data_IF_296472284780
#
_entry.id   IF_296472284780
#
_cell.length_a   1.000
_cell.length_b   1.000
_cell.length_c   1.000
_cell.angle_alpha   90.00
_cell.angle_beta   90.00
_cell.angle_gamma   90.00
#
_symmetry.space_group_name_H-M   'P 1'
#
loop_
_entity.id
_entity.type
_entity.pdbx_description
1 polymer ?
#
# COMPACT_ATOMS: atom_id res chain seq x y z
N UNK A 1 5.11 -39.92 31.81
CA UNK A 1 5.59 -39.27 30.38
C UNK A 1 4.37 -37.98 30.24
N UNK A 2 5.52 -36.84 29.80
CA UNK A 2 5.06 -35.72 29.34
C UNK A 2 4.95 -35.79 27.70
N UNK A 3 3.65 -35.72 27.74
CA UNK A 3 3.19 -35.10 26.36
C UNK A 3 4.20 -34.24 25.64
N UNK A 4 5.42 -34.42 24.95
CA UNK A 4 5.64 -33.29 24.22
C UNK A 4 4.24 -32.83 23.32
N UNK A 5 4.62 -30.73 23.49
CA UNK A 5 3.45 -30.36 22.56
C UNK A 5 3.97 -30.69 21.37
N UNK A 6 3.38 -31.00 20.90
CA UNK A 6 3.82 -30.92 19.04
C UNK A 6 3.79 -29.26 18.69
N UNK A 7 4.55 -29.49 18.27
CA UNK A 7 4.32 -27.46 17.69
C UNK A 7 3.34 -27.90 16.82
N UNK A 8 2.07 -27.26 16.57
CA UNK A 8 1.55 -26.39 15.87
C UNK A 8 1.53 -26.08 14.70
N UNK A 9 1.02 -27.17 12.97
CA UNK A 9 1.48 -26.78 11.89
C UNK A 9 1.31 -25.09 11.90
N UNK A 10 2.08 -24.42 11.33
CA UNK A 10 1.95 -23.28 10.76
C UNK A 10 0.89 -22.64 9.91
N UNK A 11 0.00 -21.84 10.16
CA UNK A 11 -1.13 -21.74 8.71
C UNK A 11 -0.66 -20.88 7.75
N UNK A 12 -0.65 -21.42 6.54
CA UNK A 12 -0.13 -21.58 5.29
C UNK A 12 -0.81 -19.95 4.80
N UNK A 13 -0.30 -18.58 4.63
CA UNK A 13 -1.40 -17.29 4.16
C UNK A 13 -0.56 -16.95 2.77
N UNK A 14 -1.18 -16.59 1.94
CA UNK A 14 -0.88 -16.17 0.57
C UNK A 14 -1.13 -14.29 1.16
N UNK A 15 -0.48 -13.04 0.77
CA UNK A 15 -0.82 -12.08 0.73
C UNK A 15 -0.40 -11.67 -0.75
N UNK A 16 -1.22 -10.78 -1.30
CA UNK A 16 -1.57 -10.53 -3.02
C UNK A 16 0.28 -8.76 -3.10
N UNK A 17 0.49 -8.48 -2.04
CA UNK A 17 1.39 -7.46 -2.07
C UNK A 17 2.05 -7.18 -0.85
N UNK A 18 3.57 -6.67 -1.00
CA UNK A 18 4.39 -6.85 0.34
C UNK A 18 3.79 -6.16 1.80
N UNK A 19 3.10 -4.83 1.37
CA UNK A 19 2.35 -3.94 2.37
C UNK A 19 1.43 -4.88 3.20
N UNK A 20 0.77 -5.09 2.35
CA UNK A 20 -0.29 -6.22 3.04
C UNK A 20 0.06 -7.43 3.89
N UNK A 21 1.18 -8.45 3.08
CA UNK A 21 2.48 -9.36 3.35
C UNK A 21 2.95 -8.90 4.84
N UNK A 22 3.52 -7.82 4.82
CA UNK A 22 4.09 -7.20 6.42
C UNK A 22 2.66 -7.27 7.63
N UNK A 23 1.63 -6.32 6.95
CA UNK A 23 0.34 -6.78 7.98
C UNK A 23 0.19 -7.90 8.25
N UNK A 24 0.00 -9.17 7.60
CA UNK A 24 0.11 -10.19 7.74
C UNK A 24 0.52 -10.70 8.57
N UNK A 25 1.77 -10.46 8.31
CA UNK A 25 2.89 -11.04 9.47
C UNK A 25 2.90 -10.60 10.81
N UNK A 26 2.80 -9.07 11.03
CA UNK A 26 2.66 -8.41 11.82
C UNK A 26 1.48 -8.97 13.04
N UNK A 27 0.27 -9.54 12.39
CA UNK A 27 -0.76 -9.90 13.42
C UNK A 27 -0.89 -11.63 13.11
N UNK A 28 -0.15 -12.06 12.36
CA UNK A 28 0.11 -13.59 12.92
C UNK A 28 1.18 -14.30 13.48
N UNK A 29 2.46 -13.46 13.32
CA UNK A 29 3.36 -13.94 13.82
C UNK A 29 3.98 -15.11 13.87
N UNK A 30 4.59 -15.73 14.87
CA UNK A 30 5.00 -17.50 14.50
C UNK A 30 4.18 -18.05 14.15
N UNK A 31 2.82 -18.12 14.04
CA UNK A 31 1.81 -18.94 14.02
C UNK A 31 1.75 -19.12 12.54
N UNK A 32 2.39 -17.97 11.69
CA UNK A 32 1.77 -17.92 10.16
C UNK A 32 3.28 -18.46 9.40
N UNK A 33 2.92 -19.32 8.10
CA UNK A 33 4.01 -18.62 7.17
C UNK A 33 3.44 -17.83 5.66
N UNK A 34 4.07 -17.11 5.90
CA UNK A 34 3.28 -15.90 4.70
C UNK A 34 4.00 -15.62 3.52
N UNK A 35 3.64 -16.14 2.26
CA UNK A 35 4.02 -15.88 1.12
C UNK A 35 3.42 -14.60 0.74
N UNK A 36 4.41 -13.86 -0.05
CA UNK A 36 4.03 -12.85 -0.78
C UNK A 36 3.83 -12.67 -2.29
N UNK A 37 2.65 -12.33 -2.96
CA UNK A 37 3.18 -12.94 -4.31
C UNK A 37 3.97 -11.72 -5.24
N UNK A 38 3.33 -10.33 -4.95
CA UNK A 38 4.26 -9.24 -5.44
C UNK A 38 5.23 -8.43 -4.17
N UNK A 39 6.60 -8.84 -4.64
CA UNK A 39 7.18 -8.50 -3.14
C UNK A 39 7.62 -7.24 -3.34
N UNK A 40 8.89 -6.90 -2.67
CA UNK A 40 9.28 -5.64 -2.42
C UNK A 40 9.70 -4.61 -3.75
N UNK A 41 9.26 -3.39 -3.63
CA UNK A 41 9.26 -2.96 -4.95
C UNK A 41 8.72 -3.19 -6.46
N UNK A 42 7.76 -3.99 -6.10
CA UNK A 42 6.82 -4.65 -6.94
C UNK A 42 5.80 -4.11 -7.51
N UNK A 43 5.53 -3.98 -8.77
CA UNK A 43 3.90 -3.05 -9.17
C UNK A 43 2.78 -4.72 -8.54
N UNK A 44 1.71 -4.39 -8.44
CA UNK A 44 0.91 -4.90 -8.47
C UNK A 44 0.07 -4.92 -9.15
N UNK A 45 -0.47 -4.10 -9.95
CA UNK A 45 -1.27 -3.46 -10.85
C UNK A 45 -1.03 -4.12 -12.03
N UNK A 46 0.25 -4.03 -12.31
CA UNK A 46 0.66 -4.83 -13.72
C UNK A 46 1.21 -6.05 -13.69
N UNK A 47 0.95 -6.79 -12.22
CA UNK A 47 1.91 -8.01 -11.68
C UNK A 47 0.56 -9.39 -12.74
N UNK A 48 1.74 -10.11 -13.49
CA UNK A 48 1.68 -11.42 -14.02
C UNK A 48 2.15 -12.68 -12.91
N UNK A 49 0.91 -13.32 -12.84
CA UNK A 49 1.03 -14.46 -12.01
C UNK A 49 2.02 -15.88 -12.54
N UNK A 50 3.17 -16.62 -12.03
CA UNK A 50 3.72 -17.23 -12.02
C UNK A 50 2.49 -18.91 -12.12
N UNK A 51 3.62 -19.89 -12.90
CA UNK A 51 2.79 -21.16 -12.28
C UNK A 51 3.67 -21.57 -10.77
N UNK A 52 4.57 -20.74 -9.89
CA UNK A 52 4.70 -21.01 -8.77
C UNK A 52 3.87 -20.10 -7.53
N UNK A 53 3.43 -19.07 -8.09
CA UNK A 53 2.31 -18.66 -7.12
C UNK A 53 1.06 -19.47 -7.02
N UNK A 54 0.32 -19.68 -8.42
CA UNK A 54 -0.57 -20.62 -8.66
C UNK A 54 -0.57 -22.27 -7.76
N UNK A 55 0.71 -22.47 -7.62
CA UNK A 55 0.91 -23.67 -6.57
C UNK A 55 1.21 -23.24 -5.01
N UNK A 56 1.49 -21.99 -4.79
CA UNK A 56 2.03 -21.54 -3.48
C UNK A 56 -0.08 -21.11 -3.03
N UNK A 57 -0.55 -20.48 -4.19
CA UNK A 57 -1.78 -20.40 -3.45
C UNK A 57 -2.62 -21.77 -3.13
N UNK A 58 -2.16 -22.63 -4.48
CA UNK A 58 -3.10 -23.94 -4.19
C UNK A 58 -3.23 -24.90 -2.69
N UNK A 59 -1.92 -24.65 -1.62
CA UNK A 59 -1.56 -24.87 -0.76
C UNK A 59 -1.45 -23.98 0.56
N UNK A 60 -2.55 -23.22 0.49
CA UNK A 60 -2.17 -21.87 0.94
C UNK A 60 -4.15 -21.80 1.44
N UNK A 61 -4.15 -22.08 2.99
CA UNK A 61 -5.02 -22.08 3.84
C UNK A 61 -6.09 -20.51 3.92
N UNK A 62 -5.32 -19.49 3.83
CA UNK A 62 -6.20 -18.18 3.82
C UNK A 62 -5.23 -17.26 2.32
N UNK A 63 -6.03 -16.72 1.62
CA UNK A 63 -5.56 -15.44 0.83
C UNK A 63 -5.90 -14.02 1.31
N UNK A 64 -5.05 -13.20 1.40
CA UNK A 64 -5.43 -11.79 1.66
C UNK A 64 -5.30 -10.91 0.62
N UNK A 65 -6.19 -10.32 0.10
CA UNK A 65 -5.98 -9.16 -1.13
C UNK A 65 -6.62 -8.10 -0.70
N UNK A 66 -6.38 -6.93 -0.88
CA UNK A 66 -6.57 -5.72 -1.03
C UNK A 66 -8.00 -5.79 -1.23
N UNK A 67 -8.74 -5.91 -2.33
CA UNK A 67 -10.00 -5.98 -3.20
C UNK A 67 -9.69 -4.44 -3.38
N UNK A 68 -11.00 -3.34 -3.95
CA UNK A 68 -11.20 -2.35 -4.76
C UNK A 68 -10.97 -2.11 -5.99
N UNK A 69 -10.13 -3.26 -6.77
CA UNK A 69 -10.36 -3.73 -7.89
C UNK A 69 -8.91 -3.80 -8.19
N UNK A 70 -7.87 -3.57 -6.65
CA UNK A 70 -6.04 -3.51 -6.81
C UNK A 70 -5.67 -4.22 -7.89
N UNK A 71 -6.22 -5.76 -7.53
CA UNK A 71 -5.08 -7.01 -8.23
C UNK A 71 -5.96 -7.50 -9.70
N UNK A 72 -6.04 -6.68 -10.31
CA UNK A 72 -6.99 -7.58 -11.34
C UNK A 72 -6.90 -8.75 -12.00
N UNK A 73 -5.85 -9.35 -11.80
CA UNK A 73 -5.31 -10.24 -11.81
C UNK A 73 -5.32 -11.87 -10.96
N UNK A 74 -6.38 -11.04 -10.08
CA UNK A 74 -6.41 -12.37 -8.85
C UNK A 74 -7.11 -13.43 -9.16
N UNK A 75 -8.53 -13.18 -9.42
CA UNK A 75 -9.44 -14.50 -9.91
C UNK A 75 -9.08 -14.91 -10.82
N UNK A 76 -7.70 -14.77 -11.59
CA UNK A 76 -7.20 -15.89 -12.81
C UNK A 76 -7.01 -16.96 -12.00
N UNK A 77 -5.74 -16.04 -10.81
CA UNK A 77 -4.90 -16.41 -10.08
C UNK A 77 -5.67 -17.89 -9.69
N UNK A 78 -6.65 -17.36 -8.79
CA UNK A 78 -7.78 -18.07 -7.36
C UNK A 78 -8.03 -19.53 -8.83
N UNK A 79 -8.89 -19.17 -9.91
CA UNK A 79 -9.17 -19.85 -10.49
C UNK A 79 -8.23 -21.30 -11.19
N UNK A 80 -6.98 -20.41 -11.58
CA UNK A 80 -6.19 -21.40 -12.33
C UNK A 80 -5.25 -22.45 -10.82
N UNK A 81 -5.19 -21.99 -10.18
CA UNK A 81 -4.59 -22.66 -8.78
C UNK A 81 -5.25 -23.83 -8.13
N UNK A 82 -7.06 -23.44 -8.43
CA UNK A 82 -7.51 -24.39 -8.08
C UNK A 82 -7.85 -24.33 -6.25
N UNK A 83 -7.59 -22.92 -6.11
CA UNK A 83 -7.64 -22.52 -4.45
C UNK A 83 -8.88 -22.81 -3.61
N UNK A 84 -8.60 -23.61 -2.42
CA UNK A 84 -9.90 -24.05 -1.56
C UNK A 84 -9.88 -23.33 -0.57
N UNK A 85 -9.01 -22.36 0.04
CA UNK A 85 -8.83 -21.59 1.33
C UNK A 85 -10.26 -20.44 1.60
N UNK A 86 -9.35 -19.90 2.42
CA UNK A 86 -10.45 -18.59 2.77
C UNK A 86 -9.82 -17.50 2.01
N UNK A 87 -10.55 -16.81 1.25
CA UNK A 87 -10.19 -15.21 0.42
C UNK A 87 -10.31 -14.35 1.76
N UNK A 88 -9.98 -13.06 2.03
CA UNK A 88 -9.85 -12.04 2.87
C UNK A 88 -9.61 -10.54 2.29
N UNK A 89 -10.79 -10.23 2.03
CA UNK A 89 -10.35 -9.00 1.59
C UNK A 89 -9.85 -7.65 2.21
N UNK A 90 -8.46 -7.08 2.65
CA UNK A 90 -8.12 -6.40 3.31
C UNK A 90 -9.20 -5.16 3.38
N UNK A 91 -9.80 -4.52 2.61
CA UNK A 91 -10.08 -3.20 2.43
C UNK A 91 -11.70 -3.35 3.06
N UNK A 92 -12.49 -4.48 3.74
CA UNK A 92 -13.40 -4.42 3.87
C UNK A 92 -14.08 -3.49 5.16
N UNK A 93 -15.28 -3.17 5.19
CA UNK A 93 -15.70 -1.68 5.74
C UNK A 93 -15.43 -0.61 5.42
N UNK A 94 -13.98 -0.42 4.53
CA UNK A 94 -13.58 0.95 4.05
C UNK A 94 -14.46 1.40 3.63
N UNK A 95 -14.71 2.94 3.48
CA UNK A 95 -15.58 3.92 2.76
C UNK A 95 -14.93 4.27 1.25
N UNK A 96 -15.08 3.79 0.00
CA UNK A 96 -14.45 3.89 -0.73
C UNK A 96 -14.32 5.36 -1.65
N UNK A 97 -13.20 5.78 -1.66
CA UNK A 97 -12.83 6.87 -2.43
C UNK A 97 -13.41 6.46 -4.32
N UNK A 98 -13.72 7.22 -4.74
CA UNK A 98 -14.11 7.02 -6.31
C UNK A 98 -13.41 8.38 -7.04
N UNK A 99 -12.74 8.12 -8.17
CA UNK A 99 -12.52 9.47 -9.10
C UNK A 99 -13.19 9.28 -10.57
N UNK A 100 -12.84 10.04 -11.21
CA UNK A 100 -13.33 10.00 -12.75
C UNK A 100 -11.87 9.48 -13.45
N UNK A 101 -12.03 8.49 -13.82
CA UNK A 101 -10.98 8.15 -15.17
C UNK A 101 -11.93 7.63 -16.37
N UNK A 102 -10.78 8.27 -17.56
CA UNK A 102 -11.44 8.00 -18.64
C UNK A 102 -13.27 7.50 -18.96
N UNK A 103 -13.84 8.71 -18.35
CA UNK A 103 -15.31 9.18 -18.60
C UNK A 103 -16.27 7.92 -17.48
N UNK A 104 -15.28 7.00 -16.77
CA UNK A 104 -15.78 6.19 -15.76
C UNK A 104 -15.40 6.69 -13.85
N UNK A 105 -16.50 6.47 -13.54
CA UNK A 105 -16.32 6.44 -12.25
C UNK A 105 -15.40 5.04 -11.67
N UNK A 106 -14.44 4.96 -11.01
CA UNK A 106 -13.38 3.80 -10.63
C UNK A 106 -13.30 4.01 -8.93
N UNK A 107 -13.04 3.25 -8.72
CA UNK A 107 -12.89 3.05 -7.05
C UNK A 107 -10.91 3.55 -7.04
N UNK A 108 -10.91 3.80 -5.83
CA UNK A 108 -9.45 4.33 -5.40
C UNK A 108 -9.05 3.22 -4.42
N UNK A 109 -8.02 2.50 -5.14
CA UNK A 109 -7.47 0.94 -4.50
C UNK A 109 -6.96 1.29 -3.41
N UNK A 110 -6.01 2.45 -2.90
CA UNK A 110 -5.26 2.48 -1.94
C UNK A 110 -5.63 2.69 -0.84
N UNK A 111 -6.47 2.15 -0.34
CA UNK A 111 -6.88 2.62 1.13
C UNK A 111 -6.00 2.57 2.54
N UNK A 112 -4.82 1.48 1.99
CA UNK A 112 -3.93 1.54 3.30
C UNK A 112 -3.24 3.09 2.96
N UNK A 113 -3.16 4.02 2.11
CA UNK A 113 -2.11 5.02 2.28
C UNK A 113 -3.10 6.22 3.16
N UNK A 114 -4.21 5.07 4.13
CA UNK A 114 -4.93 6.29 5.16
C UNK A 114 -4.58 4.88 6.44
N UNK A 115 -3.77 5.49 7.58
CA UNK A 115 -3.28 4.59 8.88
C UNK A 115 -4.94 4.32 9.54
N UNK A 116 -5.95 5.32 9.15
CA UNK A 116 -7.28 4.67 10.13
C UNK A 116 -8.12 3.52 9.00
N UNK A 117 -7.88 3.68 7.86
CA UNK A 117 -8.11 2.29 7.18
C UNK A 117 -7.20 1.08 7.57
N UNK A 118 -6.28 1.55 7.73
CA UNK A 118 -5.14 0.32 8.21
C UNK A 118 -5.17 -0.74 9.33
N UNK A 119 -6.44 0.60 10.31
CA UNK A 119 -6.54 -0.74 11.56
C UNK A 119 -7.93 -1.21 10.93
N UNK A 120 -8.78 -0.91 10.18
CA UNK A 120 -9.24 -1.88 9.74
C UNK A 120 -9.23 -3.15 9.20
N UNK A 121 -7.64 -2.93 7.85
CA UNK A 121 -7.23 -4.30 7.34
C UNK A 121 -6.66 -4.78 8.50
N UNK A 122 -5.62 -4.40 9.98
CA UNK A 122 -5.10 -5.32 10.94
C UNK A 122 -6.52 -5.91 11.75
N UNK A 123 -7.63 -5.69 11.44
CA UNK A 123 -9.11 -6.41 12.21
C UNK A 123 -9.19 -7.38 11.13
N UNK A 124 -9.47 -6.85 10.18
CA UNK A 124 -9.62 -8.10 8.88
C UNK A 124 -8.90 -9.15 9.03
N UNK A 125 -7.48 -8.73 8.74
CA UNK A 125 -6.50 -9.98 8.94
C UNK A 125 -6.67 -11.16 10.01
N UNK A 126 -6.52 -10.09 11.37
CA UNK A 126 -7.15 -11.30 12.69
C UNK A 126 -8.36 -11.77 12.43
N UNK A 127 -9.47 -11.56 11.93
CA UNK A 127 -10.44 -11.81 12.08
C UNK A 127 -10.42 -13.21 10.97
N UNK A 128 -9.58 -13.08 9.59
CA UNK A 128 -9.89 -13.71 8.68
C UNK A 128 -8.27 -15.16 9.39
N UNK A 129 -7.74 -14.59 10.07
CA UNK A 129 -6.53 -15.68 10.76
C UNK A 129 -7.24 -16.68 11.87
N UNK A 130 -8.16 -16.18 12.67
CA UNK A 130 -9.07 -16.62 13.86
C UNK A 130 -9.80 -17.89 13.05
N UNK A 131 -10.05 -17.19 11.68
CA UNK A 131 -11.58 -18.23 10.98
C UNK A 131 -11.04 -19.15 10.46
N UNK A 132 -9.34 -19.41 10.29
CA UNK A 132 -8.91 -20.97 9.75
C UNK A 132 -8.05 -21.03 10.57
N UNK A 133 -7.72 -20.72 12.14
CA UNK A 133 -6.61 -21.12 13.04
C UNK A 133 -7.24 -20.71 14.18
N UNK A 134 -8.58 -21.08 14.85
CA UNK A 134 -9.43 -20.75 16.31
C UNK A 134 -8.49 -20.58 17.12
N UNK A 135 -7.85 -21.96 17.41
CA UNK A 135 -6.45 -22.48 18.78
C UNK A 135 -5.69 -20.90 18.91
N UNK A 136 -5.16 -20.19 17.36
CA UNK A 136 -4.42 -18.94 17.26
C UNK A 136 -5.13 -17.84 17.91
N UNK A 137 -6.46 -17.59 18.33
CA UNK A 137 -7.01 -16.90 18.72
C UNK A 137 -6.47 -15.53 19.42
N UNK A 138 -6.33 -16.17 20.68
CA UNK A 138 -5.01 -15.26 22.10
C UNK A 138 -3.90 -14.92 21.54
N UNK A 139 -3.39 -15.72 20.52
CA UNK A 139 -2.13 -14.64 19.86
C UNK A 139 -2.37 -13.55 18.43
N UNK A 140 -3.02 -13.92 17.77
CA UNK A 140 -3.61 -13.37 17.32
C UNK A 140 -4.41 -11.63 17.57
N UNK A 141 -4.69 -11.65 18.49
CA UNK A 141 -5.71 -10.62 19.42
C UNK A 141 -4.93 -9.75 19.77
N UNK A 142 -3.39 -10.44 20.73
CA UNK A 142 -2.68 -9.93 21.30
C UNK A 142 -2.08 -8.86 20.38
N UNK A 143 -1.18 -9.92 19.10
CA UNK A 143 -0.77 -9.31 18.17
C UNK A 143 -1.26 -7.87 17.66
N UNK A 144 -2.54 -8.13 16.96
CA UNK A 144 -3.22 -7.30 16.29
C UNK A 144 -3.79 -5.90 17.31
N UNK A 145 -3.85 -6.22 18.57
CA UNK A 145 -4.03 -5.08 19.62
C UNK A 145 -2.67 -4.02 20.27
N UNK A 146 -1.38 -4.96 20.04
CA UNK A 146 0.22 -4.21 19.91
C UNK A 146 0.24 -3.35 18.56
N UNK A 147 -0.40 -3.76 17.89
CA UNK A 147 -0.04 -3.19 16.31
C UNK A 147 -1.04 -2.50 15.98
N UNK A 148 -2.16 -2.64 16.57
CA UNK A 148 -3.37 -1.61 16.53
C UNK A 148 -2.45 0.08 17.54
N UNK A 149 -2.29 -0.10 18.25
CA UNK A 149 -1.60 0.56 19.27
C UNK A 149 -0.67 1.38 18.73
N UNK A 150 0.39 0.57 17.58
CA UNK A 150 1.57 0.98 16.89
C UNK A 150 1.17 1.87 16.15
N UNK A 151 0.09 1.56 15.09
CA UNK A 151 -0.51 2.33 14.01
C UNK A 151 -1.26 3.65 14.74
N UNK A 152 -2.12 3.77 15.65
CA UNK A 152 -2.56 4.79 16.60
C UNK A 152 -1.61 6.00 17.03
N UNK A 153 -0.32 5.43 17.43
CA UNK A 153 0.70 6.59 17.87
C UNK A 153 1.21 7.11 16.42
N UNK A 154 1.49 6.28 14.62
CA UNK A 154 1.78 6.55 14.04
C UNK A 154 0.93 7.53 13.31
N UNK A 155 0.10 7.55 13.63
CA UNK A 155 -1.11 8.55 12.68
C UNK A 155 -0.79 9.61 13.79
N UNK A 156 -1.09 9.52 15.06
CA UNK A 156 -0.58 10.73 15.64
C UNK A 156 0.47 11.37 15.68
N UNK A 157 1.81 10.69 15.19
CA UNK A 157 3.00 11.86 14.64
C UNK A 157 2.92 12.00 13.38
N UNK A 158 2.24 11.58 12.35
CA UNK A 158 2.06 11.81 10.85
C UNK A 158 1.03 12.98 11.05
N UNK A 159 0.10 13.08 11.79
CA UNK A 159 -0.37 14.40 11.85
C UNK A 159 -0.02 15.45 12.12
N UNK A 160 0.98 15.01 13.28
CA UNK A 160 1.86 16.16 13.89
C UNK A 160 2.59 17.14 12.67
N UNK A 161 3.16 16.09 12.59
CA UNK A 161 4.49 16.26 11.14
C UNK A 161 3.87 17.12 10.27
N UNK A 162 2.73 16.80 9.69
CA UNK A 162 2.09 17.18 8.22
C UNK A 162 1.36 18.53 8.59
N UNK A 163 0.84 18.81 9.77
CA UNK A 163 -0.24 20.21 10.51
C UNK A 163 1.16 21.29 10.74
N UNK A 164 2.33 21.04 10.33
CA UNK A 164 3.19 21.90 10.90
C UNK A 164 3.70 22.34 9.42
N UNK A 165 3.31 22.13 8.01
CA UNK A 165 3.58 22.57 7.01
C UNK A 165 2.82 23.39 6.41
N UNK A 166 3.48 24.88 5.75
CA UNK A 166 2.37 26.01 5.62
C UNK A 166 1.57 25.59 4.63
N UNK A 167 0.47 25.96 4.62
CA UNK A 167 -0.99 25.73 3.47
C UNK A 167 -0.34 25.84 2.56
N UNK A 168 0.44 26.58 2.03
CA UNK A 168 0.91 26.70 0.49
C UNK A 168 1.83 25.84 0.14
N UNK A 169 2.57 25.33 0.93
CA UNK A 169 3.36 24.12 0.58
C UNK A 169 2.62 22.73 0.82
N UNK A 170 1.50 22.57 1.02
CA UNK A 170 0.81 21.51 1.05
C UNK A 170 0.23 20.57 -0.05
N UNK A 171 0.45 21.14 -1.46
CA UNK A 171 0.54 20.73 -2.75
C UNK A 171 1.85 20.09 -3.41
N UNK A 172 1.44 18.75 -3.78
CA UNK A 172 2.69 18.02 -4.39
C UNK A 172 2.36 17.47 -5.34
N UNK A 173 3.55 16.89 -6.35
CA UNK A 173 3.08 16.08 -7.31
C UNK A 173 4.08 14.70 -7.44
N UNK A 174 2.91 13.96 -7.67
CA UNK A 174 3.60 12.45 -8.00
C UNK A 174 3.97 11.47 -8.85
N UNK A 175 3.72 10.23 -9.15
CA UNK A 175 4.07 9.97 -10.59
C UNK A 175 2.73 9.34 -10.94
N UNK A 176 1.70 8.16 -9.93
CA UNK A 176 0.31 7.55 -10.40
C UNK A 176 -0.07 8.19 -9.03
N UNK A 177 -1.97 8.58 -9.40
CA UNK A 177 -3.07 8.94 -7.91
C UNK A 177 -2.85 7.93 -7.21
N UNK A 178 -2.36 7.47 -6.42
CA UNK A 178 -2.12 6.70 -5.22
C UNK A 178 -2.35 6.95 -3.80
N UNK A 179 -2.21 8.43 -3.56
CA UNK A 179 -2.08 9.38 -2.55
C UNK A 179 -3.86 9.92 -2.35
N UNK A 180 -4.54 9.66 -2.69
CA UNK A 180 -6.07 10.07 -2.75
C UNK A 180 -6.66 9.66 -0.97
N UNK A 181 -6.39 8.89 -0.64
CA UNK A 181 -6.59 8.62 0.73
C UNK A 181 -5.66 9.41 1.79
N UNK A 182 -4.27 9.24 1.43
CA UNK A 182 -3.24 9.94 2.38
C UNK A 182 -3.62 11.82 2.82
N UNK A 183 -3.71 12.05 1.00
CA UNK A 183 -4.10 13.79 1.29
C UNK A 183 -5.90 14.04 1.52
N UNK A 184 -6.70 13.14 1.72
CA UNK A 184 -7.82 13.14 2.60
C UNK A 184 -7.86 13.21 3.90
N UNK A 185 -6.71 12.00 4.29
CA UNK A 185 -6.34 11.91 5.60
C UNK A 185 -5.83 12.77 6.55
N UNK A 186 -4.90 13.59 5.85
CA UNK A 186 -4.00 14.18 6.48
C UNK A 186 -4.11 15.35 5.54
N UNK A 187 -4.58 16.61 4.90
CA UNK A 187 -4.94 17.67 4.62
C UNK A 187 -3.85 18.23 3.65
N UNK A 188 -3.58 17.24 2.33
CA UNK A 188 -2.46 17.40 1.56
C UNK A 188 -3.32 17.08 0.12
N UNK A 189 -2.80 18.31 -0.77
CA UNK A 189 -3.11 18.17 -1.67
C UNK A 189 -2.40 17.40 -3.31
N UNK A 190 -2.71 16.11 -3.53
CA UNK A 190 -1.69 15.15 -3.95
C UNK A 190 -2.20 15.06 -5.62
N UNK A 191 -1.51 15.54 -6.54
CA UNK A 191 -1.69 15.32 -7.94
C UNK A 191 -1.30 14.47 -9.01
N UNK A 192 -0.77 13.53 -10.04
CA UNK A 192 -0.46 12.55 -10.74
C UNK A 192 -0.64 12.84 -11.99
N UNK A 193 0.44 12.59 -13.00
CA UNK A 193 -0.19 12.79 -14.14
C UNK A 193 -0.39 11.40 -14.98
N UNK A 194 -0.45 9.95 -13.89
CA UNK A 194 -0.93 9.27 -14.34
C UNK A 194 -2.01 8.84 -13.71
N UNK A 195 -3.08 7.71 -13.88
CA UNK A 195 -4.33 7.52 -13.23
C UNK A 195 -4.24 6.88 -11.70
N UNK A 196 -5.17 5.99 -11.13
CA UNK A 196 -4.80 5.29 -10.15
C UNK A 196 -4.62 3.66 -10.43
N UNK A 197 -4.22 3.46 -11.81
CA UNK A 197 -3.45 2.27 -12.23
C UNK A 197 -2.43 2.62 -13.10
N UNK A 198 -1.63 2.40 -12.45
CA UNK A 198 -0.19 1.90 -13.61
C UNK A 198 0.20 1.16 -15.07
N UNK A 199 -1.40 0.52 -15.74
CA UNK A 199 -1.40 -0.12 -16.90
C UNK A 199 -1.21 1.04 -17.93
N UNK A 200 -1.44 1.82 -17.71
CA UNK A 200 -1.12 3.20 -18.95
C UNK A 200 -0.51 4.36 -18.22
N UNK A 201 0.58 4.41 -19.28
CA UNK A 201 1.46 5.19 -19.01
C UNK A 201 0.34 6.94 -19.18
N UNK A 202 0.75 8.12 -18.77
CA UNK A 202 0.57 9.20 -18.77
C UNK A 202 0.26 9.83 -19.66
N UNK A 203 -1.02 10.55 -20.55
CA UNK A 203 -1.06 10.89 -21.81
C UNK A 203 -0.12 12.29 -22.15
N UNK A 204 1.04 12.55 -23.37
CA UNK A 204 1.09 13.81 -23.52
C UNK A 204 0.67 14.92 -23.11
N UNK A 205 -0.79 15.21 -22.99
CA UNK A 205 -2.23 15.58 -22.71
C UNK A 205 -1.98 16.32 -20.91
N UNK A 206 -1.69 14.87 -20.34
CA UNK A 206 -1.82 15.00 -18.96
C UNK A 206 -0.55 15.45 -18.39
N UNK A 207 0.69 15.27 -18.97
CA UNK A 207 2.17 15.55 -18.54
C UNK A 207 1.53 17.25 -19.14
N UNK A 208 1.62 17.53 -20.02
CA UNK A 208 1.27 19.17 -20.69
C UNK A 208 0.67 19.99 -19.75
N UNK A 209 -0.13 18.95 -18.52
CA UNK A 209 -1.22 19.87 -18.15
C UNK A 209 -0.74 20.14 -16.85
N UNK A 210 -0.07 18.82 -15.96
CA UNK A 210 0.92 18.84 -15.28
C UNK A 210 1.77 20.09 -15.14
N UNK A 211 2.89 20.06 -15.88
CA UNK A 211 3.42 21.30 -16.69
C UNK A 211 3.04 22.77 -16.14
N UNK A 212 1.80 23.20 -16.82
CA UNK A 212 1.51 24.40 -16.74
C UNK A 212 0.91 24.38 -14.82
N UNK A 213 0.00 23.45 -14.34
CA UNK A 213 -0.01 23.19 -13.31
C UNK A 213 0.98 23.55 -12.11
N UNK A 214 2.34 23.32 -12.67
CA UNK A 214 3.02 23.17 -11.36
C UNK A 214 4.00 24.59 -11.59
N UNK A 215 3.79 25.07 -12.93
CA UNK A 215 4.69 26.64 -13.03
C UNK A 215 3.56 27.85 -12.51
N UNK A 216 2.35 26.92 -12.94
CA UNK A 216 0.73 28.16 -12.60
C UNK A 216 0.81 28.47 -11.10
N UNK A 217 0.92 27.44 -10.34
CA UNK A 217 1.19 27.42 -8.38
C UNK A 217 2.09 27.30 -7.73
N UNK A 218 3.27 27.34 -8.70
CA UNK A 218 4.27 27.14 -8.05
C UNK A 218 4.74 26.00 -7.00
N UNK A 219 4.02 24.74 -7.75
CA UNK A 219 4.56 23.08 -6.83
C UNK A 219 5.49 23.20 -6.44
N UNK A 220 6.29 23.04 -5.35
CA UNK A 220 7.77 23.04 -4.71
C UNK A 220 7.99 21.84 -5.16
N UNK A 221 7.60 20.62 -5.15
CA UNK A 221 8.54 19.30 -5.33
C UNK A 221 7.50 18.84 -5.68
N UNK A 222 8.47 17.41 -6.92
CA UNK A 222 7.84 16.53 -7.47
C UNK A 222 8.67 14.88 -6.77
N UNK A 223 7.67 14.25 -6.50
CA UNK A 223 8.46 12.94 -5.82
C UNK A 223 7.88 11.65 -6.57
N UNK A 224 9.18 10.98 -6.95
CA UNK A 224 9.24 9.40 -7.84
C UNK A 224 8.48 8.24 -6.71
N UNK A 225 7.68 7.57 -7.17
CA UNK A 225 7.58 6.28 -6.63
C UNK A 225 8.51 5.10 -6.77
N UNK A 226 8.43 4.30 -5.80
CA UNK A 226 9.49 3.15 -6.14
C UNK A 226 8.83 1.99 -7.08
N UNK A 227 8.04 2.17 -7.48
CA UNK A 227 7.02 1.51 -8.80
C UNK A 227 7.56 1.39 -9.61
N UNK A 228 7.34 3.07 -9.93
CA UNK A 228 7.07 3.51 -11.20
C UNK A 228 8.38 4.18 -12.25
N UNK A 229 8.67 4.08 -13.84
CA UNK A 229 9.97 4.58 -14.09
C UNK A 229 9.75 5.78 -13.69
N UNK A 230 11.11 6.87 -13.25
CA UNK A 230 11.48 7.93 -13.28
C UNK A 230 11.70 9.31 -14.53
N UNK A 231 11.72 8.39 -15.43
CA UNK A 231 12.27 9.40 -16.54
C UNK A 231 11.06 10.48 -17.12
N UNK A 232 9.43 10.17 -16.54
CA UNK A 232 8.51 11.27 -16.69
C UNK A 232 8.66 12.54 -15.81
N UNK A 233 8.90 11.71 -14.44
CA UNK A 233 9.37 12.83 -13.39
C UNK A 233 10.16 13.77 -13.30
N UNK A 234 11.34 13.36 -13.87
CA UNK A 234 12.36 14.00 -14.06
C UNK A 234 12.82 15.05 -15.82
N UNK A 235 11.70 14.53 -16.69
CA UNK A 235 11.47 15.47 -17.60
C UNK A 235 10.51 16.33 -17.22
N UNK A 236 9.21 16.00 -16.29
CA UNK A 236 8.76 17.27 -15.40
C UNK A 236 9.45 17.96 -14.58
N UNK A 237 9.98 17.94 -14.17
CA UNK A 237 11.29 19.06 -12.82
C UNK A 237 12.02 19.53 -13.91
N UNK A 238 12.62 18.53 -15.11
CA UNK A 238 13.10 19.29 -15.81
C UNK A 238 13.05 21.02 -16.22
N UNK A 239 11.44 20.65 -17.26
CA UNK A 239 10.64 21.73 -17.78
C UNK A 239 10.00 22.86 -16.57
N UNK A 240 10.26 22.63 -15.40
CA UNK A 240 9.25 23.59 -14.63
C UNK A 240 10.00 24.06 -13.26
N UNK A 241 11.49 23.29 -13.52
CA UNK A 241 12.13 23.76 -12.18
C UNK A 241 12.14 23.32 -10.60
N UNK A 242 10.75 22.04 -10.92
CA UNK A 242 10.44 21.60 -9.49
C UNK A 242 11.30 21.14 -9.02
N UNK A 243 11.89 21.07 -7.36
CA UNK A 243 12.55 20.19 -6.76
C UNK A 243 12.24 18.36 -6.62
N UNK A 244 12.87 17.47 -7.59
CA UNK A 244 12.93 16.35 -7.04
C UNK A 244 12.73 16.00 -5.52
N UNK A 245 12.02 15.53 -4.78
CA UNK A 245 11.86 15.54 -3.03
C UNK A 245 12.04 14.43 -2.54
N UNK A 246 12.42 13.48 -3.65
CA UNK A 246 13.03 11.96 -3.25
C UNK A 246 11.71 10.88 -3.49
N UNK A 247 11.91 9.39 -3.12
CA UNK A 247 11.33 8.63 -3.96
C UNK A 247 10.46 8.51 -2.38
N UNK A 248 9.24 7.97 -2.61
CA UNK A 248 8.17 7.85 -1.59
C UNK A 248 7.43 6.31 -2.36
N UNK A 249 6.95 5.41 -0.75
CA UNK A 249 7.02 3.93 -1.81
C UNK A 249 5.01 4.20 -1.29
N UNK A 250 4.61 3.66 -2.59
CA UNK A 250 3.01 3.79 -2.96
C UNK A 250 2.45 2.55 -2.18
N UNK A 251 2.91 1.53 -3.54
CA UNK A 251 2.08 0.25 -3.50
C UNK A 251 3.14 -0.86 -3.05
N UNK A 252 4.31 -0.74 -2.64
CA UNK A 252 5.32 -1.91 -2.33
C UNK A 252 5.83 -1.03 -1.47
N UNK A 253 6.33 -1.98 -0.26
CA UNK A 253 7.50 -1.90 0.61
C UNK A 253 8.81 -1.68 -0.08
N UNK A 254 9.81 -1.24 1.18
CA UNK A 254 11.71 -1.27 0.33
C UNK A 254 11.75 -2.89 0.65
N UNK A 255 13.03 -3.64 -0.01
CA UNK A 255 13.86 -4.86 0.47
C UNK A 255 13.79 -4.68 2.04
N UNK A 256 14.32 -5.62 2.73
CA UNK A 256 14.77 -5.53 4.37
C UNK A 256 15.44 -4.60 4.47
N UNK A 257 16.61 -4.43 3.70
CA UNK A 257 17.36 -3.38 4.17
C UNK A 257 17.74 -2.19 3.43
N UNK A 258 16.43 -1.85 3.01
CA UNK A 258 16.13 -0.43 2.41
C UNK A 258 15.36 0.01 3.67
N UNK A 259 14.92 1.63 2.96
CA UNK A 259 14.38 2.68 3.77
C UNK A 259 12.60 2.26 4.25
N UNK A 260 12.16 1.63 3.69
CA UNK A 260 10.56 1.04 3.86
C UNK A 260 10.19 -0.52 4.06
N UNK A 261 10.64 -1.33 4.99
CA UNK A 261 10.70 -2.54 4.81
C UNK A 261 9.30 -2.87 5.64
N UNK A 262 8.64 -2.14 6.55
CA UNK A 262 7.61 -2.61 6.85
C UNK A 262 6.71 -1.30 6.34
N UNK A 263 5.23 -1.31 7.01
CA UNK A 263 4.12 -0.46 6.86
C UNK A 263 3.93 0.51 7.72
N UNK A 264 4.56 -0.02 8.80
CA UNK A 264 5.03 1.88 9.89
C UNK A 264 6.14 2.35 8.76
N UNK A 265 7.15 1.63 8.79
CA UNK A 265 8.60 2.63 8.23
C UNK A 265 8.50 3.38 6.98
N UNK A 266 7.41 2.68 5.95
CA UNK A 266 6.73 3.51 4.76
C UNK A 266 6.34 4.93 5.30
N UNK A 267 5.45 5.09 5.94
CA UNK A 267 4.69 6.22 6.68
C UNK A 267 6.15 7.18 6.98
N UNK A 268 6.55 6.63 7.80
CA UNK A 268 8.13 7.39 8.68
C UNK A 268 8.54 8.00 7.47
N UNK A 269 9.17 7.19 6.50
CA UNK A 269 9.89 7.39 5.06
C UNK A 269 9.50 8.42 4.17
N UNK A 270 8.13 8.13 3.78
CA UNK A 270 7.58 9.17 3.39
C UNK A 270 7.10 10.63 3.80
N UNK A 271 7.16 10.59 5.18
CA UNK A 271 6.42 11.75 5.92
C UNK A 271 7.60 12.42 6.03
N UNK A 272 8.68 11.92 6.18
CA UNK A 272 10.33 12.44 6.17
C UNK A 272 10.39 13.04 5.19
N UNK A 273 10.33 12.61 3.75
CA UNK A 273 10.72 12.91 2.68
C UNK A 273 9.52 14.21 2.49
N UNK A 274 8.43 14.09 2.56
CA UNK A 274 7.54 15.01 2.04
C UNK A 274 7.73 16.49 3.09
N UNK A 275 8.15 16.06 4.11
CA UNK A 275 8.27 17.92 4.80
C UNK A 275 9.88 17.87 4.88
N UNK A 276 10.72 17.31 4.61
CA UNK A 276 12.28 17.51 4.14
C UNK A 276 12.00 18.43 2.73
N UNK A 277 11.41 17.53 1.83
CA UNK A 277 11.38 18.50 0.62
C UNK A 277 10.41 20.46 0.28
N UNK A 278 9.38 19.89 0.97
CA UNK A 278 9.07 21.37 1.23
C UNK A 278 8.77 22.22 2.56
N UNK A 279 10.03 22.06 3.47
CA UNK A 279 10.56 23.16 4.33
C UNK A 279 11.65 23.59 3.73
N UNK A 280 12.50 23.16 2.42
CA UNK A 280 13.34 23.58 2.08
C UNK A 280 13.17 24.97 0.54
#
# INVERSE_FOLDING_TARGET
>A
MPSGARAADKVKAVASFSILGDMVKQVGGDRIDVITLVGPDGDAHVYEPTPADAKNLATAQILFNNGLGFEGWMDRLEKSSGFRGKVMVASTGVKPRTMVEDEKTVADPHAWQSLANGKLYVANIRDGLIAVDPEGKSVYEANAAKYLDALAKEEADVRAALAALPQERRKIITSHDAFGYFGAAYGLEIVAPEGVSTESEASAKDVAKIIRQIKAERIPAVFMENITDHRLLDQIASETGAKIGGELYTDALSPPDGPAPTYLDMFRHNVGALTAAVSA
#
